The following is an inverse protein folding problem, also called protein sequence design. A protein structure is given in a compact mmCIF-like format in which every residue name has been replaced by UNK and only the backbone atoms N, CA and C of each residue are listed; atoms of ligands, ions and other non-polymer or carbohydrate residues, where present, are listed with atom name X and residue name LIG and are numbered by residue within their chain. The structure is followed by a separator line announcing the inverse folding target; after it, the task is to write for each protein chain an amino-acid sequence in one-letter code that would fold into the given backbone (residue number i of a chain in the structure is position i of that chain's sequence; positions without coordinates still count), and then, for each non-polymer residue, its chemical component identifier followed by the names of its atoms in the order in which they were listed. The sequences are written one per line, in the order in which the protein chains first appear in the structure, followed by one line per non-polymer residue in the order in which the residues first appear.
data_IF_011115350844
#
_entry.id   IF_011115350844
#
_cell.length_a   1.000
_cell.length_b   1.000
_cell.length_c   1.000
_cell.angle_alpha   90.00
_cell.angle_beta   90.00
_cell.angle_gamma   90.00
#
_symmetry.space_group_name_H-M   'P 1'
#
loop_
_entity.id
_entity.type
_entity.pdbx_description
1 polymer ?
#
# COMPACT_ATOMS: atom_id res chain seq x y z
N UNK A 1 -15.89 -40.47 -27.67
CA UNK A 1 -16.38 -39.73 -26.22
C UNK A 1 -15.35 -38.89 -25.54
N UNK A 2 -15.23 -37.67 -26.30
CA UNK A 2 -13.17 -37.16 -26.49
C UNK A 2 -13.82 -36.25 -24.56
N UNK A 3 -12.93 -36.37 -23.73
CA UNK A 3 -12.45 -35.62 -22.33
C UNK A 3 -12.07 -34.55 -22.98
N UNK A 4 -12.31 -33.18 -22.58
CA UNK A 4 -11.47 -31.71 -23.30
C UNK A 4 -10.37 -32.31 -22.43
N UNK A 5 -8.81 -32.15 -23.15
CA UNK A 5 -7.96 -31.53 -22.61
C UNK A 5 -7.41 -30.62 -21.60
N UNK A 6 -7.28 -30.92 -20.29
CA UNK A 6 -6.93 -29.72 -19.12
C UNK A 6 -5.83 -29.26 -19.46
N UNK A 7 -5.24 -27.77 -20.14
CA UNK A 7 -4.35 -27.01 -20.16
C UNK A 7 -4.83 -26.42 -18.92
N UNK A 8 -3.84 -26.97 -18.06
CA UNK A 8 -3.42 -25.89 -16.68
C UNK A 8 -2.21 -25.05 -17.03
N UNK A 9 -1.92 -23.25 -17.41
CA UNK A 9 -1.12 -22.83 -17.64
C UNK A 9 -0.80 -22.02 -16.73
N UNK A 10 0.34 -22.43 -15.45
CA UNK A 10 1.23 -22.17 -14.65
C UNK A 10 2.02 -20.89 -14.83
N UNK A 11 1.33 -19.65 -14.90
CA UNK A 11 2.29 -18.17 -15.05
C UNK A 11 3.33 -18.25 -13.85
N UNK A 12 4.63 -18.33 -14.22
CA UNK A 12 5.71 -18.76 -12.93
C UNK A 12 5.77 -17.21 -12.61
N UNK A 13 5.63 -16.75 -11.09
CA UNK A 13 5.70 -15.36 -10.58
C UNK A 13 6.86 -15.76 -9.55
N UNK A 14 8.03 -15.33 -9.35
CA UNK A 14 8.75 -15.51 -8.29
C UNK A 14 8.45 -14.64 -6.89
N UNK A 15 8.18 -15.27 -5.94
CA UNK A 15 8.34 -14.60 -4.32
C UNK A 15 7.13 -14.15 -3.96
N UNK A 16 6.57 -14.97 -2.57
CA UNK A 16 6.16 -15.68 -1.73
C UNK A 16 4.85 -14.18 -0.85
N UNK A 17 4.71 -13.70 -1.61
CA UNK A 17 3.28 -12.32 -0.88
C UNK A 17 2.59 -13.40 -0.71
N UNK A 18 2.20 -13.85 0.31
CA UNK A 18 0.64 -14.72 0.77
C UNK A 18 -0.59 -13.45 0.83
N UNK A 19 -0.86 -13.61 -0.01
CA UNK A 19 -2.25 -13.00 -0.45
C UNK A 19 -3.27 -13.23 0.95
N UNK A 20 -2.45 -12.87 2.16
CA UNK A 20 -3.40 -13.35 3.17
C UNK A 20 -4.73 -12.07 3.09
N UNK A 21 -5.73 -12.31 3.22
CA UNK A 21 -6.79 -11.30 3.19
C UNK A 21 -6.96 -11.38 5.14
N UNK A 22 -6.67 -10.69 5.78
CA UNK A 22 -6.92 -10.13 7.02
C UNK A 22 -8.26 -9.49 7.27
N UNK A 23 -9.04 -9.63 8.18
CA UNK A 23 -10.62 -8.65 8.36
C UNK A 23 -9.46 -8.04 9.86
N UNK A 24 -10.22 -7.04 10.13
CA UNK A 24 -9.83 -6.20 11.07
C UNK A 24 -11.47 -5.70 11.57
N UNK A 25 -11.15 -5.81 13.08
CA UNK A 25 -12.66 -5.12 13.70
C UNK A 25 -11.99 -3.62 14.27
N UNK A 26 -12.68 -2.28 13.77
CA UNK A 26 -12.59 -1.40 14.37
C UNK A 26 -13.13 -0.81 14.90
N UNK A 27 -13.64 -0.46 15.83
CA UNK A 27 -14.65 1.17 16.79
C UNK A 27 -14.01 2.38 16.50
N UNK A 28 -15.23 2.76 15.53
CA UNK A 28 -14.67 4.05 15.32
C UNK A 28 -15.93 5.28 16.05
N UNK A 29 -15.53 6.38 15.99
CA UNK A 29 -16.01 7.14 16.47
C UNK A 29 -17.15 7.47 15.38
N UNK A 30 -18.52 7.81 16.27
CA UNK A 30 -20.22 8.21 15.32
C UNK A 30 -19.76 9.09 14.38
N UNK A 31 -18.93 10.28 14.67
CA UNK A 31 -18.68 11.43 13.62
C UNK A 31 -17.81 10.91 12.12
N UNK A 32 -17.02 10.03 12.59
CA UNK A 32 -15.86 8.98 11.34
C UNK A 32 -16.97 8.44 10.81
N UNK A 33 -17.30 8.08 11.48
CA UNK A 33 -18.68 6.68 10.37
C UNK A 33 -19.74 7.56 9.60
N UNK A 34 -20.00 8.51 9.96
CA UNK A 34 -20.65 9.54 9.33
C UNK A 34 -20.07 10.51 8.27
N UNK A 35 -19.37 10.37 8.30
CA UNK A 35 -18.14 11.21 7.74
C UNK A 35 -18.01 10.00 6.10
N UNK A 36 -17.73 8.80 6.55
CA UNK A 36 -17.49 7.72 5.59
C UNK A 36 -18.95 7.22 4.94
N UNK A 37 -20.09 7.16 5.39
CA UNK A 37 -21.36 7.14 4.78
C UNK A 37 -21.52 8.31 3.75
N UNK A 38 -21.20 9.74 4.24
CA UNK A 38 -21.05 10.61 3.40
C UNK A 38 -20.20 10.70 2.47
N UNK A 39 -19.31 9.98 2.26
CA UNK A 39 -18.27 10.09 1.26
C UNK A 39 -19.05 8.87 0.39
N UNK A 40 -19.29 7.97 1.12
CA UNK A 40 -20.10 6.83 -0.25
C UNK A 40 -21.17 7.27 -0.92
N UNK A 41 -21.96 8.03 0.19
CA UNK A 41 -23.27 8.56 -0.60
C UNK A 41 -23.09 9.69 -1.77
N UNK A 42 -22.05 10.16 -1.40
CA UNK A 42 -21.25 11.16 -2.11
C UNK A 42 -21.05 10.65 -3.73
N UNK A 43 -20.86 9.26 -3.96
CA UNK A 43 -19.96 8.59 -5.20
C UNK A 43 -18.65 8.50 -4.93
N UNK A 44 -17.60 8.69 -3.91
CA UNK A 44 -16.69 8.64 -3.68
C UNK A 44 -15.81 7.04 -3.86
N UNK A 45 -16.98 6.63 -3.00
CA UNK A 45 -16.03 5.38 -2.71
C UNK A 45 -17.42 4.33 -3.42
N UNK A 46 -17.08 3.42 -3.60
CA UNK A 46 -18.36 2.49 -3.37
C UNK A 46 -18.49 1.71 -2.05
N UNK A 47 -17.74 1.57 -1.10
CA UNK A 47 -18.40 1.25 0.33
C UNK A 47 -16.93 1.65 1.14
N UNK A 48 -18.00 1.86 3.02
CA UNK A 48 -16.73 2.55 3.60
C UNK A 48 -15.37 1.67 3.90
N UNK A 49 -15.69 0.50 3.86
CA UNK A 49 -14.37 -0.43 3.83
C UNK A 49 -13.48 -0.13 2.96
N UNK A 50 -13.88 0.06 1.42
CA UNK A 50 -12.84 0.64 -0.06
C UNK A 50 -12.57 2.01 1.00
N UNK A 51 -13.07 2.54 1.34
CA UNK A 51 -13.23 4.01 1.81
C UNK A 51 -11.61 4.24 3.10
N UNK A 52 -12.00 3.16 3.98
CA UNK A 52 -10.94 2.34 4.90
C UNK A 52 -9.31 2.37 4.65
N UNK A 53 -9.87 1.55 3.15
CA UNK A 53 -8.77 0.75 2.43
C UNK A 53 -7.71 1.50 1.88
N UNK A 54 -8.44 2.80 1.61
CA UNK A 54 -7.84 4.25 0.60
C UNK A 54 -7.09 4.97 1.74
N UNK A 55 -7.72 4.83 2.80
CA UNK A 55 -7.17 6.05 3.91
C UNK A 55 -5.96 5.05 4.49
N UNK A 56 -5.90 3.96 4.66
CA UNK A 56 -5.06 2.81 5.17
C UNK A 56 -3.50 3.18 4.12
N UNK A 57 -3.69 3.18 2.74
CA UNK A 57 -3.16 2.79 1.68
C UNK A 57 -2.32 4.25 1.57
N UNK A 58 -2.72 4.96 1.82
CA UNK A 58 -2.65 6.64 1.80
C UNK A 58 -1.65 7.18 3.09
N UNK A 59 -1.90 6.82 4.34
CA UNK A 59 -1.12 6.79 5.12
C UNK A 59 0.33 5.93 5.10
N UNK A 60 -0.27 4.92 4.49
CA UNK A 60 1.99 3.95 4.28
C UNK A 60 2.57 4.69 3.19
N UNK A 61 1.72 5.57 2.30
CA UNK A 61 2.31 6.05 0.66
C UNK A 61 3.48 7.52 1.79
N UNK A 62 2.52 8.32 2.47
CA UNK A 62 3.26 9.00 2.75
C UNK A 62 4.11 8.80 3.71
N UNK A 63 4.29 7.85 4.21
CA UNK A 63 4.97 7.24 5.16
C UNK A 63 6.52 6.90 4.11
N UNK A 64 6.55 6.36 3.46
CA UNK A 64 7.46 5.68 2.59
C UNK A 64 8.28 7.21 1.78
N UNK A 65 7.67 8.21 1.46
CA UNK A 65 8.15 9.48 0.61
C UNK A 65 9.23 9.93 1.79
N UNK A 66 8.62 10.23 3.44
CA UNK A 66 9.57 10.85 4.12
C UNK A 66 10.53 9.90 4.82
N UNK A 67 10.69 8.60 4.55
CA UNK A 67 11.87 7.84 4.62
C UNK A 67 12.94 7.80 3.46
N UNK A 68 12.23 8.07 2.03
CA UNK A 68 13.03 8.13 0.88
C UNK A 68 14.07 9.72 1.13
N UNK A 69 12.97 10.27 1.24
CA UNK A 69 14.07 11.61 1.65
C UNK A 69 14.88 11.64 2.20
N UNK A 70 15.01 10.94 3.55
CA UNK A 70 15.86 11.00 4.81
C UNK A 70 17.34 10.01 4.08
N UNK A 71 16.99 8.84 3.42
CA UNK A 71 17.91 8.17 2.71
C UNK A 71 18.55 9.08 1.42
N UNK A 72 18.11 9.54 0.94
CA UNK A 72 19.02 10.39 -0.27
C UNK A 72 19.46 11.50 0.59
N UNK A 73 19.00 12.42 1.24
CA UNK A 73 19.81 13.43 2.27
C UNK A 73 21.25 12.69 2.81
N UNK A 74 20.80 11.58 3.82
CA UNK A 74 22.64 10.69 3.81
C UNK A 74 23.32 9.74 3.28
N UNK A 75 23.00 9.83 2.05
CA UNK A 75 23.34 9.85 1.00
C UNK A 75 24.60 10.54 -0.08
N UNK A 76 23.79 11.36 -0.19
CA UNK A 76 24.55 13.29 -0.29
C UNK A 76 25.10 13.40 1.03
N UNK A 77 25.44 13.44 1.87
CA UNK A 77 26.16 13.83 3.14
C UNK A 77 27.61 12.47 3.08
N UNK A 78 27.12 11.77 2.76
CA UNK A 78 28.11 10.31 2.94
C UNK A 78 28.86 10.46 2.07
N UNK A 79 28.33 10.90 0.54
CA UNK A 79 28.92 11.21 -0.74
C UNK A 79 30.17 12.84 -0.61
N UNK A 80 29.53 13.70 0.28
CA UNK A 80 30.45 14.97 0.33
C UNK A 80 31.26 14.73 1.42
N UNK A 81 31.17 13.99 2.16
CA UNK A 81 32.42 13.51 3.09
C UNK A 81 33.39 12.99 2.53
N UNK A 82 32.69 11.39 2.12
CA UNK A 82 34.15 10.70 1.20
C UNK A 82 34.65 11.87 -0.01
N UNK A 83 34.17 12.69 -0.83
CA UNK A 83 34.91 13.57 -1.83
C UNK A 83 35.51 14.79 -0.49
N UNK A 84 35.61 14.97 0.41
CA UNK A 84 36.10 16.43 0.78
C UNK A 84 37.50 15.53 1.49
N UNK A 85 37.32 14.00 1.63
CA UNK A 85 38.51 13.39 2.45
C UNK A 85 39.55 12.65 1.25
N UNK A 86 39.16 12.84 -0.02
CA UNK A 86 40.33 12.47 -1.25
C UNK A 86 41.90 13.42 -0.60
N UNK A 87 42.80 12.51 -0.63
CA UNK A 87 43.62 13.33 -0.59
C UNK A 87 44.26 14.35 -1.98
#
# INVERSE_FOLDING_TARGET
MGEPANLSVAIFAPVAYSLRMTTLTLDLPEALTAELDAAVQAGWFASQEEAVRAAVRDMMSHGKLALLEQQQLADIDWAANAASKRP
#
